data_IF_876101337850
#
_entry.id   IF_876101337850
#
_cell.length_a   1.000
_cell.length_b   1.000
_cell.length_c   1.000
_cell.angle_alpha   90.00
_cell.angle_beta   90.00
_cell.angle_gamma   90.00
#
_symmetry.space_group_name_H-M   'P 1'
#
loop_
_entity.id
_entity.type
_entity.pdbx_description
1 polymer ?
#
# COMPACT_ATOMS: atom_id res chain seq x y z
N UNK A 1 -18.14 -36.71 -12.34
CA UNK A 1 -17.28 -35.98 -11.41
C UNK A 1 -16.74 -34.92 -11.61
N UNK A 2 -16.97 -33.62 -12.76
CA UNK A 2 -16.05 -32.72 -13.19
C UNK A 2 -17.78 -31.34 -13.24
N UNK A 3 -17.53 -31.02 -12.60
CA UNK A 3 -18.26 -29.23 -12.16
C UNK A 3 -17.03 -28.71 -13.04
N UNK A 4 -16.67 -28.04 -14.26
CA UNK A 4 -16.14 -26.71 -14.53
C UNK A 4 -17.07 -25.87 -13.57
N UNK A 5 -15.82 -25.42 -13.02
CA UNK A 5 -16.01 -23.91 -12.60
C UNK A 5 -15.95 -22.99 -14.05
N UNK A 6 -17.40 -22.83 -14.08
CA UNK A 6 -17.36 -21.60 -14.76
C UNK A 6 -16.86 -20.66 -14.66
N UNK A 7 -15.07 -19.95 -15.01
CA UNK A 7 -15.11 -19.09 -14.14
C UNK A 7 -15.88 -17.72 -15.57
N UNK A 8 -16.87 -17.52 -15.30
CA UNK A 8 -17.71 -16.48 -16.00
C UNK A 8 -18.57 -15.04 -14.93
N UNK A 9 -17.54 -15.02 -13.66
CA UNK A 9 -17.94 -14.18 -12.79
C UNK A 9 -17.13 -13.54 -11.90
N UNK A 10 -16.26 -13.39 -11.57
CA UNK A 10 -15.44 -12.79 -10.76
C UNK A 10 -16.01 -11.13 -10.49
N UNK A 11 -16.70 -10.78 -9.77
CA UNK A 11 -16.62 -9.75 -9.07
C UNK A 11 -15.47 -9.29 -8.78
N UNK A 12 -15.12 -7.89 -9.11
CA UNK A 12 -14.07 -7.36 -8.99
C UNK A 12 -13.99 -5.94 -8.31
N UNK A 13 -13.14 -5.86 -7.04
CA UNK A 13 -12.70 -5.09 -6.34
C UNK A 13 -11.97 -3.53 -7.24
N UNK A 14 -12.94 -2.76 -7.29
CA UNK A 14 -11.98 -1.70 -7.96
C UNK A 14 -12.37 0.04 -7.30
N UNK A 15 -11.18 0.14 -7.13
CA UNK A 15 -11.08 1.42 -6.05
C UNK A 15 -11.24 2.76 -6.47
N UNK A 16 -10.97 3.70 -6.21
CA UNK A 16 -11.53 4.95 -6.27
C UNK A 16 -10.78 5.58 -7.37
N UNK A 17 -9.37 5.02 -7.37
CA UNK A 17 -8.33 5.55 -8.63
C UNK A 17 -8.47 4.74 -10.18
N UNK A 18 -9.69 3.85 -9.86
CA UNK A 18 -9.63 3.11 -11.14
C UNK A 18 -8.88 1.62 -11.08
N UNK A 19 -7.91 1.70 -10.21
CA UNK A 19 -7.19 0.04 -9.47
C UNK A 19 -8.21 -0.65 -9.87
N UNK A 20 -7.72 -2.09 -10.46
CA UNK A 20 -8.64 -3.42 -9.96
C UNK A 20 -8.02 -4.40 -9.14
N UNK A 21 -8.40 -4.53 -8.56
CA UNK A 21 -7.85 -5.80 -7.33
C UNK A 21 -8.62 -7.41 -7.65
N UNK A 22 -7.81 -8.22 -7.57
CA UNK A 22 -8.60 -9.86 -8.12
C UNK A 22 -9.60 -9.64 -6.60
N UNK A 23 -10.26 -10.19 -6.60
CA UNK A 23 -11.47 -10.48 -5.25
C UNK A 23 -11.06 -11.78 -4.57
N UNK A 24 -9.89 -11.26 -3.76
CA UNK A 24 -9.63 -12.01 -2.11
C UNK A 24 -11.16 -12.14 -1.76
N UNK A 25 -11.94 -13.06 -1.19
CA UNK A 25 -13.28 -13.24 -0.75
C UNK A 25 -12.99 -12.72 0.69
N UNK A 26 -12.67 -11.12 0.88
CA UNK A 26 -13.07 -10.28 2.02
C UNK A 26 -14.46 -10.67 2.64
N UNK A 27 -14.64 -11.68 3.79
CA UNK A 27 -15.78 -11.11 4.25
C UNK A 27 -15.90 -10.40 5.52
N UNK A 28 -14.67 -9.88 5.81
CA UNK A 28 -14.35 -8.94 7.21
C UNK A 28 -13.30 -8.35 7.33
N UNK A 29 -13.31 -7.51 7.79
CA UNK A 29 -12.55 -5.97 8.17
C UNK A 29 -12.04 -6.43 9.97
N UNK A 30 -10.75 -6.66 10.33
CA UNK A 30 -11.07 -6.56 11.84
C UNK A 30 -10.33 -5.33 12.53
N UNK A 31 -10.58 -5.06 13.30
CA UNK A 31 -10.06 -3.63 14.35
C UNK A 31 -9.58 -4.83 15.98
N UNK A 32 -8.66 -5.11 16.00
CA UNK A 32 -8.12 -5.62 17.12
C UNK A 32 -8.66 -7.16 17.27
N UNK A 33 -8.89 -7.39 16.45
CA UNK A 33 -9.03 -9.03 15.74
C UNK A 33 -10.72 -9.30 15.68
N UNK A 34 -11.73 -8.23 15.81
CA UNK A 34 -12.88 -7.48 16.16
C UNK A 34 -13.75 -7.31 14.52
N UNK A 35 -14.23 -7.91 13.70
CA UNK A 35 -15.00 -7.28 13.12
C UNK A 35 -16.19 -8.07 12.47
N UNK A 36 -16.94 -7.45 12.37
CA UNK A 36 -18.54 -7.87 11.45
C UNK A 36 -18.40 -8.43 9.96
N UNK A 37 -18.96 -9.82 10.07
CA UNK A 37 -19.19 -10.79 8.64
C UNK A 37 -20.11 -10.72 7.71
N UNK A 38 -19.83 -10.05 6.78
CA UNK A 38 -20.16 -9.89 5.48
C UNK A 38 -20.75 -11.39 4.85
N UNK A 39 -21.77 -12.20 4.66
CA UNK A 39 -21.73 -13.02 3.56
C UNK A 39 -21.73 -12.68 2.37
N UNK A 40 -20.76 -12.96 1.26
CA UNK A 40 -20.76 -12.58 -0.05
C UNK A 40 -21.96 -13.30 -1.30
N UNK A 41 -22.67 -14.21 -0.25
CA UNK A 41 -23.45 -15.26 -0.98
C UNK A 41 -24.75 -14.41 -0.39
N UNK A 42 -24.95 -13.97 0.32
CA UNK A 42 -26.38 -13.47 0.80
C UNK A 42 -25.98 -11.71 0.53
N UNK A 43 -25.22 -11.10 0.20
CA UNK A 43 -25.26 -10.03 -0.01
C UNK A 43 -25.78 -8.73 1.60
N UNK A 44 -25.42 -9.55 2.67
CA UNK A 44 -25.92 -8.81 3.59
C UNK A 44 -24.97 -9.32 5.08
N UNK A 45 -25.00 -8.12 5.60
CA UNK A 45 -24.60 -8.54 6.91
C UNK A 45 -25.20 -9.20 8.02
N UNK A 46 -24.40 -10.40 8.28
CA UNK A 46 -25.15 -11.25 8.80
C UNK A 46 -24.78 -11.71 10.34
N UNK A 47 -24.29 -10.39 10.85
CA UNK A 47 -23.70 -10.70 12.40
C UNK A 47 -24.13 -9.47 12.98
N UNK A 48 -25.04 -8.94 13.15
CA UNK A 48 -25.33 -7.95 13.96
C UNK A 48 -25.34 -7.64 15.15
N UNK A 49 -24.76 -9.27 15.74
CA UNK A 49 -24.67 -9.25 17.45
C UNK A 49 -23.26 -9.10 17.48
N UNK A 50 -22.25 -9.51 16.79
CA UNK A 50 -20.82 -8.99 17.15
C UNK A 50 -20.70 -7.95 17.67
N UNK A 51 -20.10 -8.08 18.42
CA UNK A 51 -19.61 -6.48 19.51
C UNK A 51 -18.89 -6.03 19.16
N UNK A 52 -18.43 -4.26 18.76
CA UNK A 52 -17.03 -3.62 18.30
C UNK A 52 -16.24 -3.33 19.54
N UNK A 53 -15.07 -3.12 18.90
CA UNK A 53 -13.71 -3.39 19.83
C UNK A 53 -14.21 -2.05 20.18
N UNK A 54 -13.39 -1.78 21.50
CA UNK A 54 -13.18 -0.59 22.32
C UNK A 54 -11.76 0.35 22.62
N UNK A 55 -11.87 0.94 22.07
CA UNK A 55 -10.26 1.68 22.40
C UNK A 55 -10.94 2.52 23.54
N UNK A 56 -10.52 2.58 24.87
CA UNK A 56 -10.81 2.92 26.01
C UNK A 56 -9.74 4.26 26.33
N UNK A 57 -10.16 5.58 26.47
CA UNK A 57 -9.53 7.10 26.65
C UNK A 57 -9.50 7.40 27.80
N UNK A 58 -8.96 6.04 28.60
CA UNK A 58 -8.72 6.17 30.36
C UNK A 58 -8.41 7.40 31.15
N UNK A 59 -7.93 8.90 30.68
CA UNK A 59 -7.19 9.97 31.19
C UNK A 59 -8.19 10.72 31.35
N UNK A 60 -8.55 11.04 32.45
CA UNK A 60 -9.61 12.57 33.06
C UNK A 60 -9.16 13.70 32.53
N UNK A 61 -7.64 13.76 31.50
CA UNK A 61 -7.34 15.49 31.06
C UNK A 61 -7.76 15.34 30.24
N UNK A 62 -8.80 16.39 29.81
CA UNK A 62 -8.86 17.45 28.57
C UNK A 62 -8.01 17.09 27.54
N UNK A 63 -6.84 17.97 28.39
CA UNK A 63 -5.59 17.79 27.39
C UNK A 63 -4.54 16.66 27.18
N UNK A 64 -5.12 15.69 27.56
CA UNK A 64 -4.11 14.36 27.53
C UNK A 64 -4.07 14.00 25.85
N UNK A 65 -2.77 13.47 25.43
CA UNK A 65 -2.82 13.20 23.56
C UNK A 65 -2.34 11.60 24.06
N UNK A 66 -2.54 10.69 22.66
CA UNK A 66 -2.81 9.51 22.84
C UNK A 66 -1.75 9.04 21.56
N UNK A 67 -0.91 8.21 21.67
CA UNK A 67 0.05 7.55 20.43
C UNK A 67 -0.53 6.55 19.86
N UNK A 68 -1.37 6.37 18.84
CA UNK A 68 -1.50 4.81 18.76
C UNK A 68 -0.97 4.46 17.57
N UNK A 69 -0.78 2.81 18.15
CA UNK A 69 0.46 2.66 16.46
C UNK A 69 -0.58 1.75 15.57
N UNK A 70 -0.94 2.16 14.42
CA UNK A 70 -1.79 2.09 13.39
C UNK A 70 -0.74 0.48 12.43
N UNK A 71 -1.79 -0.24 12.20
CA UNK A 71 -1.00 -1.61 11.67
C UNK A 71 -1.96 -2.36 11.27
N UNK A 72 -1.46 -2.58 9.61
CA UNK A 72 -2.11 -2.96 8.22
C UNK A 72 -1.82 -4.69 8.44
N UNK A 73 -2.03 -5.39 9.36
CA UNK A 73 -1.85 -6.87 9.09
C UNK A 73 -2.47 -7.69 8.10
N UNK A 74 -3.88 -7.31 7.43
CA UNK A 74 -4.01 -7.59 6.39
C UNK A 74 -2.97 -8.23 5.20
N UNK A 75 -3.80 -9.27 3.84
CA UNK A 75 -2.65 -9.87 3.52
C UNK A 75 -3.51 -9.33 1.82
N UNK A 76 -4.52 -8.14 1.71
CA UNK A 76 -4.41 -7.95 0.36
C UNK A 76 -4.93 -6.44 0.29
N UNK A 77 -5.87 -6.02 1.24
CA UNK A 77 -6.34 -4.45 1.21
C UNK A 77 -5.55 -3.26 1.82
N UNK A 78 -5.72 -2.47 1.00
CA UNK A 78 -4.51 -1.10 1.74
C UNK A 78 -6.53 -0.72 2.51
N UNK A 79 -5.89 -0.22 3.61
CA UNK A 79 -7.58 0.24 4.48
C UNK A 79 -7.03 1.89 4.97
N UNK A 80 -8.31 2.35 4.61
CA UNK A 80 -8.27 4.08 5.35
C UNK A 80 -8.90 4.16 6.79
N UNK A 81 -7.68 4.63 7.39
CA UNK A 81 -8.12 4.90 8.85
C UNK A 81 -8.71 6.53 9.09
N UNK A 82 -9.60 6.55 9.90
CA UNK A 82 -10.33 7.64 10.48
C UNK A 82 -10.70 7.53 11.33
N UNK A 83 -11.25 8.96 12.49
CA UNK A 83 -11.59 8.69 13.78
C UNK A 83 -12.71 10.03 14.12
N UNK A 84 -14.14 9.84 13.99
CA UNK A 84 -14.89 10.97 13.52
C UNK A 84 -14.82 11.91 14.82
N UNK A 85 -14.70 13.39 14.24
CA UNK A 85 -14.27 14.49 15.19
C UNK A 85 -12.46 14.59 15.66
N UNK A 86 -11.62 13.58 15.42
CA UNK A 86 -10.36 13.70 15.56
C UNK A 86 -9.74 14.27 14.55
N UNK A 87 -8.80 14.83 14.68
CA UNK A 87 -7.66 14.73 13.64
C UNK A 87 -5.93 14.09 13.91
N UNK A 88 -6.24 13.56 13.15
CA UNK A 88 -4.65 11.91 13.12
C UNK A 88 -3.40 13.12 13.06
N UNK A 89 -2.85 13.53 13.93
CA UNK A 89 -1.37 14.25 13.66
C UNK A 89 -0.54 13.17 13.78
N UNK A 90 0.37 12.79 12.26
CA UNK A 90 1.20 11.88 11.65
C UNK A 90 2.23 11.71 12.59
N UNK A 91 3.27 10.86 12.82
CA UNK A 91 4.87 10.79 13.48
C UNK A 91 5.72 10.41 12.59
N UNK A 92 5.22 9.16 12.51
CA UNK A 92 6.00 8.43 12.15
C UNK A 92 5.42 7.25 10.81
N UNK A 93 6.35 6.84 9.92
CA UNK A 93 5.83 5.74 9.13
C UNK A 93 7.09 4.45 9.07
N UNK A 94 6.19 3.00 9.50
CA UNK A 94 6.98 2.04 9.34
C UNK A 94 8.28 1.91 10.31
N UNK A 95 8.02 2.58 11.41
CA UNK A 95 9.27 2.96 12.73
C UNK A 95 10.24 3.91 12.23
N UNK A 96 9.87 4.92 11.45
CA UNK A 96 11.18 5.88 10.49
C UNK A 96 9.98 7.18 11.31
N UNK A 97 10.60 8.05 12.31
CA UNK A 97 9.72 9.39 12.47
C UNK A 97 9.76 10.39 11.58
N UNK A 98 8.70 11.05 11.23
CA UNK A 98 8.59 12.18 10.64
C UNK A 98 9.43 13.79 10.69
N UNK A 99 10.36 14.41 9.80
CA UNK A 99 10.99 15.35 10.02
C UNK A 99 9.99 16.70 10.41
N UNK A 100 8.56 16.46 10.45
CA UNK A 100 7.82 17.32 11.55
C UNK A 100 6.53 16.57 11.28
N UNK A 101 5.49 16.37 12.13
CA UNK A 101 4.45 15.77 12.22
C UNK A 101 3.28 16.28 11.04
N UNK A 102 2.73 15.80 10.81
CA UNK A 102 1.45 16.26 9.92
C UNK A 102 -0.21 15.65 10.28
N UNK A 103 -0.38 16.74 10.05
CA UNK A 103 -1.68 16.67 10.81
C UNK A 103 -2.77 16.24 9.37
N UNK A 104 -3.79 15.23 9.39
CA UNK A 104 -4.40 14.36 8.77
C UNK A 104 -6.18 14.41 9.59
N UNK A 105 -7.14 14.41 7.86
CA UNK A 105 -8.44 13.74 8.69
C UNK A 105 -8.49 12.02 8.56
N UNK A 106 -7.39 12.01 7.59
CA UNK A 106 -7.24 9.83 7.43
C UNK A 106 -6.13 10.01 6.55
N UNK A 107 -5.31 8.81 7.05
CA UNK A 107 -4.48 7.58 6.73
C UNK A 107 -5.08 6.33 5.83
N UNK A 108 -4.20 6.64 4.67
CA UNK A 108 -4.31 5.09 3.82
C UNK A 108 -3.04 4.37 4.30
N UNK A 109 -3.11 3.19 4.82
CA UNK A 109 -2.26 2.00 5.09
C UNK A 109 -2.54 1.14 4.66
N UNK A 110 -1.34 0.59 3.52
CA UNK A 110 -1.15 -0.83 3.01
C UNK A 110 -1.02 -1.91 3.50
N UNK A 111 -1.13 -2.88 2.99
CA UNK A 111 -0.36 -4.28 3.57
C UNK A 111 0.74 -4.34 4.16
N UNK A 112 0.59 -4.79 5.26
CA UNK A 112 2.78 -4.52 6.53
C UNK A 112 2.95 -3.07 6.62
N UNK A 113 2.21 -2.40 6.46
CA UNK A 113 2.70 -0.25 6.52
C UNK A 113 2.29 -0.64 8.15
N UNK A 114 2.99 0.14 8.46
CA UNK A 114 2.39 0.48 9.92
C UNK A 114 2.77 2.69 9.75
N UNK A 115 2.20 3.20 10.99
CA UNK A 115 1.71 4.94 11.23
C UNK A 115 1.85 4.48 12.41
N UNK A 116 2.82 5.96 13.02
CA UNK A 116 2.20 6.45 14.78
C UNK A 116 1.77 7.51 14.23
N UNK A 117 0.64 7.57 14.90
CA UNK A 117 -0.45 8.78 15.56
C UNK A 117 -0.76 9.40 16.33
N UNK A 118 -1.14 10.99 17.05
CA UNK A 118 -1.23 11.27 18.11
C UNK A 118 -2.59 12.03 17.51
N UNK A 119 -3.74 11.14 18.82
CA UNK A 119 -5.04 11.86 18.63
C UNK A 119 -4.75 12.54 19.87
N UNK A 120 -5.14 13.89 20.16
CA UNK A 120 -5.86 14.70 21.25
C UNK A 120 -6.74 14.16 21.80
N UNK A 121 -7.00 14.43 23.05
CA UNK A 121 -8.97 14.00 23.54
C UNK A 121 -9.98 14.78 23.27
N UNK A 122 -10.77 14.32 22.48
CA UNK A 122 -12.00 14.97 22.09
C UNK A 122 -12.61 16.28 23.48
N UNK A 123 -13.11 17.48 23.22
CA UNK A 123 -13.70 18.30 23.73
C UNK A 123 -14.49 17.59 25.13
N UNK A 124 -15.53 17.34 23.28
CA UNK A 124 -16.49 16.58 24.50
C UNK A 124 -16.66 15.13 24.75
N UNK A 125 -16.71 15.18 25.68
CA UNK A 125 -15.99 13.30 26.58
C UNK A 125 -17.38 12.73 27.20
N UNK A 126 -19.01 13.34 26.87
CA UNK A 126 -19.84 13.10 26.89
C UNK A 126 -20.49 11.93 25.88
N UNK A 127 -19.98 11.70 24.99
CA UNK A 127 -20.07 10.41 24.01
C UNK A 127 -19.04 9.92 23.89
N UNK A 128 -19.31 8.97 22.90
CA UNK A 128 -18.60 7.95 21.75
C UNK A 128 -18.07 8.48 20.95
N UNK A 129 -16.86 7.91 19.73
CA UNK A 129 -16.59 8.49 18.92
C UNK A 129 -16.42 7.49 18.11
N UNK A 130 -17.05 7.12 16.80
CA UNK A 130 -16.53 6.07 15.65
C UNK A 130 -14.98 6.11 15.62
N UNK A 131 -14.54 5.26 15.54
CA UNK A 131 -12.99 5.12 14.96
C UNK A 131 -13.60 3.84 13.70
N UNK A 132 -13.15 4.65 12.26
CA UNK A 132 -13.82 3.92 10.85
C UNK A 132 -11.93 3.29 10.37
N UNK A 133 -12.59 2.50 9.84
CA UNK A 133 -11.54 1.55 8.56
C UNK A 133 -12.41 1.54 7.16
N UNK A 134 -12.26 2.03 5.87
CA UNK A 134 -12.54 2.12 4.78
C UNK A 134 -11.64 1.07 3.81
N UNK A 135 -12.64 0.31 2.96
CA UNK A 135 -11.26 0.20 1.76
C UNK A 135 -11.36 1.55 0.85
N UNK A 136 -11.19 1.43 -0.18
CA UNK A 136 -10.97 2.31 -1.29
C UNK A 136 -11.80 1.88 -2.45
N UNK A 137 -12.82 1.40 -1.86
CA UNK A 137 -13.94 0.85 -2.86
C UNK A 137 -15.03 1.68 -3.39
N UNK A 138 -14.80 1.66 -4.52
CA UNK A 138 -15.52 3.28 -5.37
C UNK A 138 -17.16 3.01 -5.26
N UNK A 139 -17.30 2.02 -4.70
CA UNK A 139 -19.18 1.63 -4.54
C UNK A 139 -19.55 1.83 -3.56
N UNK A 140 -18.76 2.07 -2.53
CA UNK A 140 -19.28 2.15 -1.12
C UNK A 140 -19.91 0.72 -0.30
N UNK A 141 -19.46 -0.43 -1.02
CA UNK A 141 -20.12 -1.50 -0.57
C UNK A 141 -20.07 -2.16 0.72
N UNK A 142 -21.02 -1.91 1.58
CA UNK A 142 -21.10 -2.13 3.28
C UNK A 142 -19.73 -3.43 3.74
N UNK A 143 -19.91 -4.49 3.16
CA UNK A 143 -18.86 -5.57 2.94
C UNK A 143 -17.18 -4.98 2.98
N UNK A 144 -17.13 -3.77 2.88
CA UNK A 144 -15.35 -3.10 2.87
C UNK A 144 -15.60 -1.67 4.05
N UNK A 145 -16.33 -2.14 5.00
CA UNK A 145 -16.17 -0.72 6.07
C UNK A 145 -16.03 -1.60 7.41
N UNK A 146 -15.24 -1.43 8.68
CA UNK A 146 -15.43 -1.64 9.56
C UNK A 146 -15.11 -0.56 10.64
N UNK A 147 -16.11 -0.75 11.79
CA UNK A 147 -16.22 0.06 12.58
C UNK A 147 -15.77 -0.07 14.13
N UNK A 148 -14.72 0.48 14.58
CA UNK A 148 -14.87 0.25 16.67
C UNK A 148 -15.24 1.82 17.35
N UNK A 149 -15.10 1.31 18.48
CA UNK A 149 -15.46 2.68 19.60
C UNK A 149 -14.66 3.04 20.27
N UNK A 150 -14.20 4.84 19.90
CA UNK A 150 -13.12 5.30 20.93
C UNK A 150 -13.92 6.03 22.09
N UNK A 151 -14.23 5.28 23.18
CA UNK A 151 -14.79 5.25 24.33
C UNK A 151 -14.25 6.02 25.35
N UNK A 152 -15.17 7.25 25.73
CA UNK A 152 -14.66 8.28 26.49
C UNK A 152 -15.74 8.09 27.85
N UNK A 153 -16.85 7.38 27.73
CA UNK A 153 -18.05 7.25 29.03
C UNK A 153 -18.06 5.89 29.73
N UNK A 154 -18.86 5.65 30.55
CA UNK A 154 -18.53 4.44 31.42
C UNK A 154 -19.72 3.47 31.09
N UNK A 155 -20.53 4.23 30.11
CA UNK A 155 -21.56 3.34 29.21
C UNK A 155 -21.01 3.63 28.02
N UNK A 156 -21.15 2.02 27.36
CA UNK A 156 -21.16 1.09 26.10
C UNK A 156 -22.31 1.75 25.05
N UNK A 157 -22.41 2.94 24.53
CA UNK A 157 -23.41 3.57 23.84
C UNK A 157 -22.52 3.66 22.44
N UNK A 158 -23.39 2.83 21.31
CA UNK A 158 -23.14 3.17 19.68
C UNK A 158 -22.62 4.48 19.55
N UNK A 159 -21.54 4.96 19.13
CA UNK A 159 -21.78 6.56 18.85
C UNK A 159 -22.79 6.75 17.75
N UNK A 160 -22.96 7.69 17.81
CA UNK A 160 -24.22 8.57 16.52
C UNK A 160 -23.26 9.76 16.18
N UNK A 161 -21.65 9.30 16.04
CA UNK A 161 -20.82 10.80 15.24
C UNK A 161 -20.80 10.55 13.91
N UNK A 162 -20.84 11.34 12.82
CA UNK A 162 -20.54 10.81 11.95
C UNK A 162 -19.22 11.78 10.96
N UNK A 163 -18.49 11.09 10.08
CA UNK A 163 -17.42 11.57 9.42
C UNK A 163 -17.10 13.22 9.53
N UNK A 164 -16.05 13.97 9.33
CA UNK A 164 -16.08 15.78 8.85
C UNK A 164 -16.28 15.58 7.82
N UNK A 165 -17.55 16.55 7.40
CA UNK A 165 -18.50 17.22 6.59
C UNK A 165 -17.19 17.87 5.53
N UNK A 166 -16.69 17.37 4.72
CA UNK A 166 -15.30 17.85 3.94
C UNK A 166 -16.60 18.99 2.56
N UNK A 167 -15.50 20.06 2.15
CA UNK A 167 -16.07 20.96 1.16
C UNK A 167 -14.74 21.10 0.35
N UNK A 168 -14.98 21.57 -0.51
CA UNK A 168 -13.81 22.53 -1.93
C UNK A 168 -13.55 23.37 -1.27
N UNK A 169 -13.96 24.25 0.28
CA UNK A 169 -13.44 25.69 0.58
C UNK A 169 -12.62 24.92 2.02
N UNK A 170 -13.24 23.86 2.60
CA UNK A 170 -12.71 23.17 3.72
C UNK A 170 -12.03 21.68 3.26
N UNK A 171 -11.41 21.29 2.81
CA UNK A 171 -11.47 20.18 2.00
C UNK A 171 -10.55 19.35 3.45
N UNK A 172 -10.71 17.76 3.31
CA UNK A 172 -10.25 16.77 4.11
C UNK A 172 -9.00 16.63 3.59
N UNK A 173 -8.02 16.04 4.44
CA UNK A 173 -6.34 15.62 4.14
C UNK A 173 -6.62 14.18 4.23
N UNK A 174 -5.77 13.62 3.26
CA UNK A 174 -5.42 12.40 3.10
C UNK A 174 -4.19 11.78 3.31
N UNK A 175 -3.55 11.22 3.91
CA UNK A 175 -2.29 10.61 4.11
C UNK A 175 -1.97 9.29 3.12
N UNK A 176 -0.96 9.30 2.58
CA UNK A 176 -0.58 8.04 1.79
C UNK A 176 -1.13 7.59 0.78
N UNK A 177 -1.66 8.58 0.51
CA UNK A 177 -2.72 8.51 -1.31
C UNK A 177 -1.58 7.61 -2.50
N UNK A 178 -1.42 6.49 -2.87
CA UNK A 178 -1.40 6.25 -4.07
C UNK A 178 -1.68 6.64 -5.99
N UNK A 179 -2.37 7.87 -5.53
CA UNK A 179 -2.86 8.56 -6.64
C UNK A 179 -2.65 9.92 -5.82
N UNK A 180 -2.63 11.26 -6.65
CA UNK A 180 -2.70 12.79 -6.77
C UNK A 180 -3.79 12.94 -6.45
N UNK A 181 -4.98 12.32 -6.75
CA UNK A 181 -6.36 12.48 -6.46
C UNK A 181 -7.19 11.84 -6.45
N UNK A 182 -8.16 11.93 -5.50
CA UNK A 182 -9.03 10.51 -4.50
C UNK A 182 -10.52 10.31 -5.90
N UNK A 183 -9.84 9.87 -6.71
CA UNK A 183 -11.29 9.46 -7.50
C UNK A 183 -12.08 10.84 -8.50
N UNK A 184 -13.21 10.21 -9.67
CA UNK A 184 -13.56 10.74 -10.43
C UNK A 184 -14.89 11.93 -9.42
N UNK A 185 -15.09 13.11 -9.63
CA UNK A 185 -16.45 13.75 -9.09
C UNK A 185 -17.85 13.29 -8.68
N UNK A 186 -17.73 12.37 -9.09
CA UNK A 186 -18.93 10.78 -9.14
C UNK A 186 -19.17 10.14 -8.25
N UNK A 187 -17.69 10.05 -7.52
CA UNK A 187 -17.68 9.47 -6.47
C UNK A 187 -18.03 10.70 -5.13
N UNK A 188 -19.00 10.61 -4.21
CA UNK A 188 -19.66 11.69 -3.51
C UNK A 188 -18.26 12.06 -2.44
N UNK A 189 -17.64 13.69 -2.81
CA UNK A 189 -16.83 14.38 -1.95
C UNK A 189 -15.26 14.00 -2.87
N UNK A 190 -15.47 13.90 -3.44
CA UNK A 190 -13.90 13.11 -4.27
C UNK A 190 -13.04 15.10 -4.25
N UNK A 191 -14.01 15.70 -4.42
CA UNK A 191 -13.32 16.87 -4.81
C UNK A 191 -12.96 17.94 -3.51
N UNK A 192 -13.50 16.88 -2.27
CA UNK A 192 -13.23 17.88 -0.77
C UNK A 192 -12.15 16.94 -0.51
N UNK A 193 -11.42 16.42 -1.09
CA UNK A 193 -10.06 15.97 -0.42
C UNK A 193 -9.34 15.76 -1.26
N UNK A 194 -8.62 15.72 -0.54
CA UNK A 194 -6.86 16.58 -1.03
C UNK A 194 -5.90 14.87 -0.76
N UNK A 195 -4.90 14.56 -1.25
CA UNK A 195 -3.79 13.31 -1.30
C UNK A 195 -2.79 13.89 -1.04
N UNK A 196 -2.37 13.51 0.03
CA UNK A 196 -1.04 13.59 0.47
C UNK A 196 -0.17 12.33 -0.29
N UNK A 197 0.93 12.33 -0.52
CA UNK A 197 1.69 11.00 -1.05
C UNK A 197 2.78 11.06 -0.30
N UNK A 198 3.49 9.88 0.12
CA UNK A 198 4.47 9.60 0.84
C UNK A 198 5.82 10.31 0.61
N UNK A 199 5.93 10.51 -1.18
CA UNK A 199 7.16 11.40 -1.01
C UNK A 199 7.25 13.05 -1.05
N UNK A 200 6.24 13.33 -0.42
CA UNK A 200 6.13 15.11 -0.10
C UNK A 200 6.48 15.08 1.28
N UNK A 201 6.85 13.98 2.17
CA UNK A 201 6.96 14.11 3.36
C UNK A 201 8.23 13.29 3.50
N UNK A 202 9.47 14.48 4.29
CA UNK A 202 10.40 14.14 4.47
C UNK A 202 10.28 13.48 6.30
N UNK A 203 11.12 12.09 6.15
CA UNK A 203 11.40 12.09 7.64
C UNK A 203 12.79 12.70 7.77
N UNK A 204 13.05 12.19 9.20
CA UNK A 204 14.04 12.77 9.94
C UNK A 204 15.57 12.08 9.92
N UNK A 205 15.22 11.61 8.91
CA UNK A 205 16.20 10.74 7.54
C UNK A 205 17.02 11.37 6.51
N UNK A 206 16.66 13.14 6.51
CA UNK A 206 17.07 13.98 5.38
C UNK A 206 18.97 13.81 5.47
N UNK A 207 19.61 12.32 5.16
CA UNK A 207 20.28 12.27 5.07
C UNK A 207 20.66 11.50 4.06
N UNK A 208 20.12 11.44 2.52
CA UNK A 208 20.03 10.24 1.77
C UNK A 208 21.20 11.70 0.89
N UNK A 209 22.60 12.07 0.90
CA UNK A 209 23.33 12.56 0.40
C UNK A 209 22.86 12.39 -0.94
N UNK A 210 22.19 12.81 -2.25
CA UNK A 210 21.94 12.83 -3.51
C UNK A 210 23.11 12.31 -4.01
N UNK A 211 24.47 13.17 -3.60
CA UNK A 211 25.64 12.93 -4.64
C UNK A 211 25.95 10.92 -4.08
N UNK A 212 24.81 10.38 -3.59
CA UNK A 212 25.10 8.39 -3.51
C UNK A 212 24.23 8.78 -4.87
N UNK A 213 23.40 9.17 -5.56
CA UNK A 213 22.32 9.04 -6.71
C UNK A 213 23.45 9.43 -7.81
N UNK A 214 24.25 9.91 -7.77
CA UNK A 214 25.38 10.36 -8.59
C UNK A 214 26.29 9.31 -9.12
N UNK A 215 26.07 8.82 -10.27
CA UNK A 215 26.62 6.99 -10.84
C UNK A 215 28.05 7.64 -11.34
N UNK A 216 28.68 9.04 -11.25
CA UNK A 216 29.82 9.47 -11.52
C UNK A 216 30.30 9.69 -10.10
N UNK A 217 29.99 9.41 -8.82
CA UNK A 217 30.70 9.68 -7.25
C UNK A 217 30.84 8.27 -7.08
N UNK A 218 29.57 6.80 -6.99
CA UNK A 218 29.63 6.27 -6.20
C UNK A 218 29.32 5.17 -7.00
N UNK A 219 29.95 3.65 -7.61
CA UNK A 219 29.01 2.86 -8.12
C UNK A 219 27.97 1.71 -7.91
N UNK A 220 26.93 2.61 -8.63
CA UNK A 220 25.58 2.08 -7.82
C UNK A 220 25.35 0.55 -8.19
N UNK A 221 24.47 -0.30 -7.80
CA UNK A 221 23.93 -1.49 -8.74
C UNK A 221 22.70 -1.23 -8.24
N UNK A 222 22.16 -0.25 -9.66
CA UNK A 222 20.70 -0.41 -10.39
C UNK A 222 20.37 -1.79 -10.70
N UNK A 223 18.67 -2.13 -10.44
CA UNK A 223 18.06 -2.80 -10.82
C UNK A 223 16.63 -2.76 -11.44
N UNK A 224 16.28 -2.83 -12.63
CA UNK A 224 15.05 -2.44 -12.61
C UNK A 224 14.45 -3.36 -12.58
N UNK A 225 12.73 -3.64 -12.02
CA UNK A 225 12.21 -4.74 -11.68
C UNK A 225 10.79 -3.83 -12.57
N UNK A 226 10.22 -4.69 -13.61
CA UNK A 226 9.14 -4.65 -14.00
C UNK A 226 8.06 -5.80 -13.26
N UNK A 227 7.20 -5.30 -12.58
CA UNK A 227 5.84 -6.06 -11.98
C UNK A 227 4.89 -5.87 -13.11
N UNK A 228 4.61 -7.42 -13.94
CA UNK A 228 3.61 -7.70 -14.45
C UNK A 228 3.15 -8.82 -14.78
N UNK A 229 1.60 -9.50 -14.41
CA UNK A 229 0.88 -10.22 -14.52
C UNK A 229 1.48 -10.99 -16.31
N UNK A 230 1.77 -12.13 -16.04
CA UNK A 230 2.17 -12.84 -17.33
C UNK A 230 0.78 -13.75 -17.49
N UNK A 231 -0.09 -13.47 -18.71
CA UNK A 231 -1.03 -14.18 -19.13
C UNK A 231 -0.95 -15.91 -19.10
N UNK A 232 -1.64 -16.47 -18.66
CA UNK A 232 -2.13 -18.41 -18.30
C UNK A 232 -2.32 -18.60 -20.24
N UNK A 233 -1.72 -19.75 -20.65
CA UNK A 233 -1.94 -20.45 -21.67
C UNK A 233 -3.31 -21.83 -20.86
N UNK A 234 -4.12 -22.34 -22.05
CA UNK A 234 -4.60 -23.40 -22.00
C UNK A 234 -3.64 -24.31 -21.00
N UNK A 235 -2.18 -25.02 -20.90
CA UNK A 235 -1.62 -25.75 -20.04
C UNK A 235 -0.75 -24.56 -19.08
N UNK A 236 -0.59 -23.57 -18.56
CA UNK A 236 -0.19 -23.02 -17.51
C UNK A 236 -1.29 -21.74 -16.97
N UNK A 237 -1.30 -21.90 -15.56
CA UNK A 237 -1.86 -20.84 -14.78
C UNK A 237 -1.35 -19.57 -14.97
N UNK A 238 -1.91 -18.09 -15.23
CA UNK A 238 -1.27 -16.76 -15.13
C UNK A 238 -0.51 -16.89 -13.89
N UNK A 239 0.26 -15.91 -13.93
CA UNK A 239 0.98 -15.34 -12.99
C UNK A 239 1.65 -13.95 -12.49
N UNK A 240 2.25 -13.92 -11.15
CA UNK A 240 2.67 -12.25 -10.98
C UNK A 240 4.22 -12.41 -10.90
N UNK A 241 4.77 -11.60 -11.60
CA UNK A 241 6.24 -11.57 -12.12
C UNK A 241 6.91 -10.57 -11.72
N UNK A 242 8.14 -10.60 -11.57
CA UNK A 242 9.27 -9.83 -12.00
C UNK A 242 9.26 -9.70 -13.37
N UNK A 243 10.18 -8.93 -14.29
CA UNK A 243 10.81 -9.06 -15.62
C UNK A 243 10.50 -10.40 -16.14
N UNK A 244 8.89 -10.25 -16.16
CA UNK A 244 8.44 -11.86 -17.14
C UNK A 244 8.80 -12.94 -16.41
N UNK A 245 9.30 -12.93 -15.31
CA UNK A 245 9.91 -13.93 -14.15
C UNK A 245 9.35 -14.50 -12.98
N UNK A 246 8.76 -15.32 -13.45
CA UNK A 246 7.83 -16.17 -11.76
C UNK A 246 8.34 -16.47 -11.01
N UNK A 247 8.33 -16.17 -9.68
CA UNK A 247 9.20 -16.64 -8.53
C UNK A 247 8.96 -18.06 -8.20
N UNK A 248 9.60 -19.07 -7.49
CA UNK A 248 9.64 -20.27 -7.76
C UNK A 248 10.59 -20.19 -6.15
N UNK A 249 10.01 -21.10 -5.45
CA UNK A 249 10.57 -21.27 -3.52
C UNK A 249 11.70 -22.34 -4.17
N UNK A 250 12.40 -22.24 -3.68
CA UNK A 250 13.09 -23.52 -3.45
C UNK A 250 13.30 -24.29 -2.49
N UNK A 251 13.29 -25.84 -2.44
CA UNK A 251 12.95 -26.81 -2.18
C UNK A 251 13.28 -27.05 -0.47
N UNK A 252 12.19 -27.27 0.72
CA UNK A 252 12.78 -27.20 1.98
C UNK A 252 14.66 -27.56 2.41
N UNK A 253 14.75 -28.18 1.29
CA UNK A 253 16.24 -29.01 1.85
C UNK A 253 17.54 -28.37 1.17
N UNK A 254 16.95 -27.42 0.59
CA UNK A 254 17.89 -26.50 0.22
C UNK A 254 17.92 -24.88 0.46
N UNK A 255 17.47 -24.51 1.90
CA UNK A 255 16.95 -23.52 2.42
C UNK A 255 18.46 -22.34 1.67
N UNK A 256 18.17 -21.16 1.17
CA UNK A 256 19.13 -20.19 0.90
C UNK A 256 20.01 -19.56 1.75
N UNK A 257 19.51 -19.65 2.53
CA UNK A 257 20.49 -18.99 4.14
C UNK A 257 21.56 -20.48 4.55
N UNK A 258 21.18 -21.28 4.45
CA UNK A 258 22.25 -22.13 4.75
C UNK A 258 23.44 -22.77 3.12
N UNK A 259 23.04 -23.02 2.49
CA UNK A 259 23.56 -23.35 0.70
C UNK A 259 23.33 -22.55 -0.14
N UNK A 260 23.76 -21.11 -0.02
CA UNK A 260 23.22 -20.11 -1.59
C UNK A 260 24.33 -20.69 -2.63
N UNK A 261 24.90 -21.11 -2.46
CA UNK A 261 25.41 -21.93 -3.71
C UNK A 261 24.67 -23.24 -4.37
N UNK A 262 24.37 -23.58 -3.72
CA UNK A 262 23.45 -24.70 -4.08
C UNK A 262 22.01 -24.59 -4.37
N UNK A 263 21.29 -23.49 -3.80
CA UNK A 263 20.13 -23.13 -4.13
C UNK A 263 20.28 -22.36 -5.45
N UNK A 264 21.30 -21.60 -5.98
CA UNK A 264 21.92 -20.78 -7.00
C UNK A 264 22.09 -21.87 -7.90
N UNK A 265 22.70 -23.01 -8.03
CA UNK A 265 23.41 -23.86 -9.23
C UNK A 265 21.87 -24.43 -9.39
N UNK A 266 20.69 -24.68 -8.53
CA UNK A 266 19.47 -25.61 -9.04
C UNK A 266 18.07 -24.37 -9.21
N UNK A 267 18.42 -23.29 -8.95
CA UNK A 267 17.42 -22.67 -9.27
C UNK A 267 17.58 -21.32 -10.20
N UNK A 268 18.55 -21.05 -10.55
CA UNK A 268 19.16 -19.90 -11.12
C UNK A 268 18.33 -19.81 -12.44
N UNK A 269 17.56 -18.60 -12.76
CA UNK A 269 17.56 -18.40 -14.15
C UNK A 269 18.08 -18.33 -15.09
N UNK A 270 17.95 -19.04 -16.48
CA UNK A 270 18.56 -19.04 -17.25
C UNK A 270 18.55 -17.42 -17.73
N UNK A 271 19.50 -17.27 -18.23
CA UNK A 271 19.88 -16.14 -18.45
C UNK A 271 19.56 -15.19 -20.03
N UNK A 272 17.95 -16.12 -20.28
CA UNK A 272 17.18 -15.55 -21.23
C UNK A 272 16.49 -14.10 -21.33
N UNK A 273 16.59 -13.76 -22.60
CA UNK A 273 16.42 -12.52 -22.38
C UNK A 273 15.16 -11.52 -21.79
N UNK A 274 15.86 -10.76 -20.71
CA UNK A 274 14.66 -10.41 -19.42
C UNK A 274 13.60 -9.32 -20.29
N UNK A 275 13.00 -9.81 -21.23
CA UNK A 275 12.17 -9.15 -21.94
C UNK A 275 11.25 -9.80 -23.57
N UNK A 276 10.97 -11.01 -22.96
CA UNK A 276 9.88 -12.23 -23.40
C UNK A 276 9.20 -12.84 -22.61
N UNK A 277 7.53 -13.56 -22.91
CA UNK A 277 7.48 -13.79 -21.93
C UNK A 277 7.42 -15.63 -21.94
N UNK A 278 8.87 -15.44 -21.18
CA UNK A 278 9.16 -17.29 -21.25
C UNK A 278 8.62 -17.89 -21.02
N UNK A 279 7.88 -17.71 -19.61
CA UNK A 279 6.96 -18.50 -18.82
C UNK A 279 8.23 -19.33 -18.11
N UNK A 280 9.06 -18.39 -17.91
CA UNK A 280 9.96 -19.11 -17.03
C UNK A 280 9.64 -18.62 -15.37
N UNK A 281 10.25 -19.85 -14.31
CA UNK A 281 9.97 -19.90 -13.17
C UNK A 281 10.81 -19.85 -12.63
N UNK A 282 11.63 -19.15 -11.52
CA UNK A 282 13.18 -19.41 -10.80
C UNK A 282 13.73 -18.55 -10.35
N UNK A 283 14.63 -18.69 -9.50
CA UNK A 283 15.05 -18.19 -8.27
C UNK A 283 15.79 -16.77 -8.66
N UNK A 284 15.12 -16.16 -8.69
CA UNK A 284 15.95 -14.59 -9.05
C UNK A 284 17.02 -13.83 -8.06
N UNK A 285 17.96 -13.29 -8.52
CA UNK A 285 18.57 -12.70 -7.78
C UNK A 285 19.61 -11.60 -8.20
N UNK A 286 19.64 -10.71 -7.48
CA UNK A 286 20.63 -9.18 -7.39
C UNK A 286 21.57 -9.32 -6.46
N UNK A 287 22.77 -9.60 -7.19
CA UNK A 287 24.02 -9.88 -6.69
C UNK A 287 24.50 -8.11 -6.30
N UNK A 288 25.06 -7.95 -4.76
CA UNK A 288 25.60 -6.46 -4.04
C UNK A 288 26.33 -7.07 -3.44
N UNK A 289 27.61 -6.00 -3.78
CA UNK A 289 28.77 -6.25 -2.90
C UNK A 289 28.42 -5.40 -1.53
N UNK A 290 29.35 -5.70 -0.16
CA UNK A 290 28.85 -5.45 1.07
C UNK A 290 29.19 -3.50 0.70
N UNK A 291 28.73 -2.71 1.53
CA UNK A 291 29.04 -1.59 1.30
C UNK A 291 28.67 -1.01 -0.81
N UNK A 292 27.92 -1.77 -1.34
CA UNK A 292 27.01 -0.99 -2.20
C UNK A 292 25.93 -0.41 -2.22
N UNK A 293 25.48 0.23 -2.95
CA UNK A 293 24.47 1.13 -2.44
C UNK A 293 23.66 0.79 -4.24
N UNK A 294 22.21 -0.16 -3.90
CA UNK A 294 21.44 -0.43 -4.60
C UNK A 294 19.97 0.14 -5.09
N UNK A 295 19.89 0.39 -5.88
CA UNK A 295 19.18 0.96 -6.61
C UNK A 295 17.82 0.13 -7.31
N UNK A 296 16.79 0.37 -6.91
CA UNK A 296 15.74 -0.25 -7.42
C UNK A 296 14.75 0.79 -8.25
N UNK A 297 14.96 0.13 -9.62
CA UNK A 297 13.48 0.87 -9.92
C UNK A 297 12.26 0.13 -10.18
N UNK A 298 11.15 0.21 -10.04
CA UNK A 298 9.83 -0.02 -9.69
C UNK A 298 9.15 0.07 -10.53
N UNK A 299 8.62 -0.65 -11.93
CA UNK A 299 7.88 -0.39 -12.50
C UNK A 299 6.64 -1.22 -13.04
N UNK A 300 5.63 -0.57 -12.45
CA UNK A 300 4.05 -1.24 -12.14
C UNK A 300 3.54 -1.77 -13.99
N UNK A 301 3.37 -2.85 -14.57
CA UNK A 301 2.67 -3.10 -15.78
C UNK A 301 1.19 -3.46 -15.57
N UNK A 302 0.35 -3.52 -14.51
CA UNK A 302 -0.80 -3.87 -13.97
C UNK A 302 -1.18 -2.85 -13.46
N UNK A 303 -2.78 -3.24 -13.50
CA UNK A 303 -3.69 -1.95 -13.13
C UNK A 303 -4.00 -1.85 -10.77
N UNK A 304 -3.20 -3.28 -10.25
CA UNK A 304 -3.54 -3.30 -9.30
C UNK A 304 -2.26 -1.86 -8.04
N UNK A 305 -2.46 -1.97 -7.37
CA UNK A 305 -1.67 -1.18 -6.10
C UNK A 305 -0.95 -2.72 -5.55
N UNK A 306 0.61 -2.45 -5.78
CA UNK A 306 1.49 -3.70 -5.12
C UNK A 306 2.04 -2.89 -4.09
N UNK A 307 1.68 -2.93 -2.83
CA UNK A 307 2.48 -2.61 -1.10
C UNK A 307 3.69 -3.50 -1.34
N UNK A 308 4.90 -3.14 -1.57
CA UNK A 308 6.11 -3.96 -1.61
C UNK A 308 7.03 -4.18 -0.25
N UNK A 309 7.39 -4.75 0.24
CA UNK A 309 8.43 -5.07 1.14
C UNK A 309 9.63 -5.60 0.91
N UNK A 310 10.85 -5.17 2.06
CA UNK A 310 12.25 -5.72 1.69
C UNK A 310 12.72 -6.02 2.88
N UNK A 311 13.06 -7.22 3.12
CA UNK A 311 13.41 -7.82 4.30
C UNK A 311 14.95 -7.27 4.79
N UNK A 312 15.20 -7.04 6.29
CA UNK A 312 16.71 -7.38 6.56
C UNK A 312 17.13 -5.52 6.14
N UNK A 313 16.61 -4.45 5.69
CA UNK A 313 16.93 -3.03 5.79
C UNK A 313 15.27 -2.09 6.09
N UNK A 314 15.68 -0.88 6.26
CA UNK A 314 14.87 -0.08 5.15
C UNK A 314 14.98 0.51 3.91
N UNK A 315 14.55 1.18 3.44
CA UNK A 315 14.77 1.53 2.34
C UNK A 315 14.31 3.29 1.95
N UNK A 316 14.72 4.04 1.07
CA UNK A 316 14.35 5.37 0.95
C UNK A 316 13.61 5.41 -0.59
N UNK A 317 12.24 6.18 -0.25
CA UNK A 317 12.15 6.47 -1.71
C UNK A 317 12.25 7.59 -2.21
N UNK A 318 13.20 8.12 -3.11
CA UNK A 318 13.98 8.77 -3.59
C UNK A 318 12.97 9.35 -4.55
N UNK A 319 12.32 8.56 -5.01
CA UNK A 319 11.32 9.40 -6.35
C UNK A 319 10.31 8.44 -6.18
N UNK A 320 9.07 9.18 -6.38
CA UNK A 320 7.62 8.18 -7.05
C UNK A 320 6.57 8.85 -8.02
N UNK A 321 6.34 7.81 -8.56
CA UNK A 321 5.84 8.67 -10.16
C UNK A 321 4.07 8.07 -10.03
N UNK A 322 3.31 8.78 -9.79
CA UNK A 322 2.06 8.51 -10.19
C UNK A 322 1.54 9.45 -11.24
N UNK A 323 0.42 8.68 -11.96
CA UNK A 323 0.14 8.95 -12.84
C UNK A 323 -0.95 10.47 -12.72
N UNK A 324 -0.57 11.26 -13.76
CA UNK A 324 -2.24 12.72 -13.92
C UNK A 324 -3.25 11.81 -14.51
N UNK A 325 -4.14 12.21 -13.16
CA UNK A 325 -5.85 11.34 -14.09
C UNK A 325 -6.28 13.19 -14.04
N UNK A 326 -7.61 12.91 -14.51
CA UNK A 326 -8.49 14.34 -14.74
C UNK A 326 -9.17 14.11 -13.51
N UNK A 327 -9.36 15.45 -12.74
CA UNK A 327 -9.91 15.84 -11.85
C UNK A 327 -11.35 15.74 -11.24
N UNK A 328 -11.93 15.49 -12.62
CA UNK A 328 -13.15 15.58 -12.82
C UNK A 328 -14.02 14.58 -12.96
N UNK A 329 -12.77 13.24 -13.95
CA UNK A 329 -13.59 11.84 -14.30
C UNK A 329 -12.74 11.20 -13.93
N UNK A 330 -12.14 11.20 -13.05
CA UNK A 330 -10.85 9.94 -12.55
C UNK A 330 -9.87 9.60 -13.93
N UNK A 331 -10.39 9.55 -15.43
CA UNK A 331 -9.86 9.08 -16.47
C UNK A 331 -8.35 9.57 -16.47
N UNK A 332 -7.57 8.49 -17.01
CA UNK A 332 -5.98 8.94 -17.09
C UNK A 332 -5.85 9.82 -18.61
N UNK A 333 -4.97 10.92 -17.82
CA UNK A 333 -4.47 12.03 -18.70
C UNK A 333 -3.28 12.19 -19.06
N UNK A 334 -2.16 11.31 -18.65
CA UNK A 334 -0.71 11.69 -19.16
C UNK A 334 -0.08 10.17 -17.96
N UNK A 335 1.35 10.21 -18.66
CA UNK A 335 1.97 9.29 -17.64
C UNK A 335 2.69 10.12 -16.58
N UNK A 336 3.31 9.44 -15.49
CA UNK A 336 4.16 9.85 -14.86
C UNK A 336 5.53 10.77 -15.17
N UNK A 337 5.49 12.12 -14.99
CA UNK A 337 6.50 13.15 -15.36
C UNK A 337 8.06 12.51 -15.09
N UNK A 338 7.80 11.84 -13.91
CA UNK A 338 9.07 11.43 -12.74
C UNK A 338 9.99 10.77 -13.05
N UNK A 339 9.45 9.43 -13.95
CA UNK A 339 9.90 8.35 -14.46
C UNK A 339 10.12 8.02 -15.47
N UNK A 340 11.01 8.75 -16.47
CA UNK A 340 10.79 8.89 -18.38
C UNK A 340 11.39 7.20 -18.54
N UNK A 341 10.94 6.21 -19.00
CA UNK A 341 10.68 5.32 -19.38
C UNK A 341 11.48 5.25 -20.94
N UNK A 342 11.83 6.61 -21.36
CA UNK A 342 11.51 6.28 -22.62
C UNK A 342 13.35 6.83 -22.75
N UNK A 343 14.25 6.83 -21.23
CA UNK A 343 15.83 6.61 -21.09
C UNK A 343 15.82 5.32 -20.89
N UNK A 344 15.42 4.73 -20.41
CA UNK A 344 15.74 3.43 -20.28
C UNK A 344 15.64 2.24 -20.69
N UNK A 345 16.62 1.57 -21.75
CA UNK A 345 16.12 0.34 -22.85
C UNK A 345 15.36 -0.39 -22.17
N UNK A 346 15.85 -0.70 -20.83
CA UNK A 346 14.81 -1.84 -19.74
C UNK A 346 13.33 -1.56 -19.45
N UNK A 347 12.97 -0.62 -19.87
CA UNK A 347 11.39 -0.40 -19.45
C UNK A 347 10.57 -0.18 -20.33
N UNK A 348 10.43 -1.41 -20.82
CA UNK A 348 9.06 -1.83 -21.81
C UNK A 348 7.92 -1.28 -22.13
N UNK A 349 7.65 -0.25 -21.74
CA UNK A 349 6.47 0.49 -21.82
C UNK A 349 5.83 0.56 -23.48
N UNK A 350 5.20 -0.36 -23.92
CA UNK A 350 4.11 0.04 -25.08
C UNK A 350 3.09 1.12 -24.86
N UNK A 351 2.74 1.75 -25.84
CA UNK A 351 1.66 3.02 -25.59
C UNK A 351 0.39 2.19 -25.23
N UNK A 352 0.36 1.17 -25.89
CA UNK A 352 -0.86 0.47 -26.02
C UNK A 352 -1.46 -0.08 -24.27
N UNK A 353 -0.61 -0.33 -23.27
CA UNK A 353 -1.04 -0.65 -22.04
C UNK A 353 -1.46 0.35 -21.27
N UNK A 354 -2.80 0.10 -20.90
CA UNK A 354 -3.24 1.50 -20.05
C UNK A 354 -2.53 1.48 -18.36
N UNK A 355 -2.07 -0.06 -18.24
CA UNK A 355 -1.48 -0.36 -16.77
C UNK A 355 -0.15 0.46 -16.37
N UNK A 356 0.64 0.36 -17.40
CA UNK A 356 2.30 1.17 -17.55
C UNK A 356 1.97 2.72 -17.42
N UNK A 357 0.81 3.07 -17.40
CA UNK A 357 0.49 4.39 -17.20
C UNK A 357 0.34 4.93 -16.31
N UNK A 358 0.06 4.13 -15.02
CA UNK A 358 -0.64 4.76 -14.13
C UNK A 358 0.20 4.91 -12.37
N UNK A 359 1.27 4.48 -12.32
CA UNK A 359 2.24 4.03 -11.40
C UNK A 359 3.86 3.72 -11.07
N UNK A 360 4.44 4.34 -11.16
CA UNK A 360 6.06 3.82 -11.18
C UNK A 360 6.68 3.98 -9.80
N UNK A 361 7.70 3.63 -9.12
CA UNK A 361 8.80 3.92 -8.09
C UNK A 361 10.09 4.01 -8.06
N UNK A 362 10.72 4.65 -7.88
CA UNK A 362 11.89 4.78 -7.43
C UNK A 362 12.79 4.44 -5.90
N UNK A 363 13.26 3.16 -5.64
CA UNK A 363 13.81 2.91 -4.07
C UNK A 363 14.96 2.85 -4.63
N UNK A 364 15.61 3.64 -3.38
CA UNK A 364 17.09 3.53 -2.86
C UNK A 364 17.30 2.69 -1.71
N UNK A 365 17.97 1.72 -1.50
CA UNK A 365 18.68 0.69 -0.26
C UNK A 365 19.70 1.63 -0.13
N UNK A 366 20.04 2.64 0.52
CA UNK A 366 21.29 3.52 1.11
C UNK A 366 22.05 2.04 1.94
N UNK A 367 23.26 1.92 2.02
CA UNK A 367 24.16 1.31 2.43
C UNK A 367 24.03 0.88 3.90
N UNK A 368 23.63 -0.57 4.08
CA UNK A 368 23.86 -1.00 5.57
C UNK A 368 25.07 -0.24 6.46
N UNK A 369 25.45 0.86 7.23
CA UNK A 369 25.85 0.59 8.10
C UNK A 369 25.70 -0.55 8.88
N UNK A 370 26.52 -1.22 9.17
CA UNK A 370 26.12 -2.34 10.67
C UNK A 370 27.83 -0.93 11.37
N UNK A 371 26.59 -1.07 12.47
CA UNK A 371 27.60 -0.61 13.40
C UNK A 371 28.62 -1.56 13.66
N UNK A 372 30.19 -1.22 13.84
CA UNK A 372 30.90 -2.02 14.26
C UNK A 372 30.70 -2.05 15.61
N UNK A 373 29.88 -2.55 16.04
CA UNK A 373 29.98 -2.88 17.54
C UNK A 373 31.48 -3.55 17.83
N UNK A 374 32.07 -2.46 18.76
CA UNK A 374 33.15 -2.90 19.46
C UNK A 374 33.62 -3.48 20.07
#
# INVERSE_FOLDING_TARGET
MESLIQASNIDYFEAVDGSRAAEALVTSILINGRGRYFDPRAQNDSSSTTPFEYLNMASASSSATYRLRLINGGSVLSLKFSIDGHPLTVIASDGIPFAQPVIVDQVIIGVGERYDILIKAATDRTRNYWIRVDTMDKNNNPRWHAQAILKYTSVTTIPTTEPRNCTTAQPCLILNCPFTQYGPKEVDNAMSLVCLTPHNITTHEDHLDRGLLDETVVPNVRKTLQMTMVEGTDERAAFESFNYIGMQYPPIDTPILYDAKRAREQFACSNRSLGEDTGERCYHTVMARYNDIVEFLLINHDDDQHPLHLHGSYFHIVEQGLASLNPTTGEFLANNPNVDCNEHAECKCTETTEACKKNNMRLVKDTVQLSKGG
#
